data_IF_043844621891
#
_entry.id   IF_043844621891
#
_cell.length_a   1.000
_cell.length_b   1.000
_cell.length_c   1.000
_cell.angle_alpha   90.00
_cell.angle_beta   90.00
_cell.angle_gamma   90.00
#
_symmetry.space_group_name_H-M   'P 1'
#
loop_
_entity.id
_entity.type
_entity.pdbx_description
1 polymer ?
#
# COMPACT_ATOMS: atom_id res chain seq x y z
N UNK A 1 8.10 25.50 7.58
CA UNK A 1 7.92 24.87 8.94
C UNK A 1 8.04 23.80 9.39
N UNK A 2 9.09 23.06 9.26
CA UNK A 2 9.75 21.71 10.07
C UNK A 2 9.39 22.28 11.19
N UNK A 3 8.51 21.68 11.85
CA UNK A 3 8.37 21.25 13.51
C UNK A 3 9.26 19.81 13.39
N UNK A 4 10.53 19.60 14.05
CA UNK A 4 11.33 18.54 13.69
C UNK A 4 10.84 17.05 14.75
N UNK A 5 9.26 17.62 15.01
CA UNK A 5 8.84 16.35 15.33
C UNK A 5 8.03 15.61 14.26
N UNK A 6 8.43 15.40 13.01
CA UNK A 6 8.20 14.69 12.03
C UNK A 6 8.80 14.74 10.74
N UNK A 7 9.49 14.15 10.80
CA UNK A 7 10.70 14.39 9.02
C UNK A 7 10.08 13.04 8.25
N UNK A 8 9.86 13.96 7.27
CA UNK A 8 9.05 13.73 6.14
C UNK A 8 9.78 12.51 5.30
N UNK A 9 9.33 11.12 5.24
CA UNK A 9 10.34 9.98 4.77
C UNK A 9 10.97 9.14 5.51
N UNK A 10 11.53 10.30 6.73
CA UNK A 10 11.80 9.38 7.81
C UNK A 10 11.41 8.96 8.76
N UNK A 11 10.46 7.88 9.51
CA UNK A 11 9.69 7.60 10.57
C UNK A 11 11.02 7.28 11.28
N UNK A 12 12.07 7.03 11.31
CA UNK A 12 13.21 6.89 12.41
C UNK A 12 13.57 7.74 12.85
N UNK A 13 13.64 9.08 12.48
CA UNK A 13 14.18 10.25 12.48
C UNK A 13 13.69 10.91 13.15
N UNK A 14 12.21 10.54 13.03
CA UNK A 14 10.93 11.75 13.74
C UNK A 14 10.77 11.32 15.00
N UNK A 15 10.57 12.27 15.60
CA UNK A 15 10.57 12.45 17.52
C UNK A 15 9.02 11.71 17.97
N UNK A 16 7.99 11.74 17.07
CA UNK A 16 6.72 11.90 17.25
C UNK A 16 6.70 9.85 16.79
N UNK A 17 7.15 9.33 16.42
CA UNK A 17 7.31 8.27 16.14
C UNK A 17 8.12 7.10 17.42
N UNK A 18 9.26 8.16 17.22
CA UNK A 18 10.07 7.83 18.45
C UNK A 18 9.16 7.53 20.17
N UNK A 19 8.82 8.59 20.34
CA UNK A 19 7.72 8.42 21.80
C UNK A 19 7.02 7.47 21.71
N UNK A 20 6.13 7.33 20.52
CA UNK A 20 5.02 5.73 20.42
C UNK A 20 5.60 4.78 20.46
N UNK A 21 7.18 4.51 20.70
CA UNK A 21 7.61 3.22 20.64
C UNK A 21 8.67 2.96 21.79
N UNK A 22 8.68 4.52 22.72
CA UNK A 22 9.81 4.28 23.49
C UNK A 22 9.17 3.06 25.09
N UNK A 23 9.83 2.96 25.67
CA UNK A 23 9.76 2.41 26.95
C UNK A 23 8.06 2.61 27.15
N UNK A 24 7.60 1.84 27.82
CA UNK A 24 6.41 2.57 28.65
C UNK A 24 6.40 3.28 30.17
N UNK A 25 7.97 2.77 30.57
CA UNK A 25 8.25 3.78 32.16
C UNK A 25 9.05 4.74 31.42
N UNK A 26 9.04 5.25 30.17
CA UNK A 26 10.27 6.29 30.11
C UNK A 26 9.33 7.54 30.29
N UNK A 27 10.09 8.53 30.74
CA UNK A 27 9.31 10.15 30.60
C UNK A 27 9.58 10.34 28.88
N UNK A 28 10.11 9.78 28.31
CA UNK A 28 9.81 9.88 26.70
C UNK A 28 8.37 9.82 25.88
N UNK A 29 8.21 8.38 26.88
CA UNK A 29 6.75 7.55 26.12
C UNK A 29 5.59 8.47 25.73
N UNK A 30 4.50 8.37 25.15
CA UNK A 30 3.76 8.96 24.82
C UNK A 30 2.63 8.04 24.00
N UNK A 31 1.33 7.88 24.69
CA UNK A 31 0.82 9.14 25.92
C UNK A 31 1.64 8.70 27.24
N UNK A 32 1.58 9.57 27.82
CA UNK A 32 2.09 9.09 29.52
C UNK A 32 1.02 8.38 30.09
N UNK A 33 1.49 8.31 31.33
CA UNK A 33 0.50 7.56 32.33
C UNK A 33 -0.28 8.12 32.94
N UNK A 34 -1.69 8.24 33.21
CA UNK A 34 -2.50 7.11 33.13
C UNK A 34 -3.33 6.41 31.06
N UNK A 35 -2.36 7.02 30.48
CA UNK A 35 -3.34 6.41 28.94
C UNK A 35 -2.65 5.50 28.63
N UNK A 36 -3.50 4.71 27.62
CA UNK A 36 -3.04 3.29 27.23
C UNK A 36 -2.21 3.54 25.78
N UNK A 37 -1.21 2.81 25.63
CA UNK A 37 0.17 2.43 24.49
C UNK A 37 -1.35 2.82 23.13
N UNK A 38 -1.07 3.00 22.44
CA UNK A 38 -1.55 3.00 21.17
C UNK A 38 -1.12 1.89 20.36
N UNK A 39 -2.71 1.00 19.91
CA UNK A 39 -2.06 -0.36 19.48
C UNK A 39 -0.44 -0.25 18.48
N UNK A 40 0.21 -1.46 17.81
CA UNK A 40 0.75 -1.80 16.85
C UNK A 40 0.54 -1.16 15.58
N UNK A 41 -0.86 -1.56 15.46
CA UNK A 41 -1.58 -1.34 14.34
C UNK A 41 -1.68 0.73 13.83
N UNK A 42 -2.16 0.95 15.18
CA UNK A 42 -2.23 3.00 14.76
C UNK A 42 -0.86 2.98 14.82
N UNK A 43 -0.19 2.62 15.49
CA UNK A 43 1.60 3.05 15.54
C UNK A 43 1.78 2.54 14.04
N UNK A 44 1.53 1.73 13.76
CA UNK A 44 2.23 0.85 11.55
C UNK A 44 1.69 2.19 10.90
N UNK A 45 -0.05 2.68 10.79
CA UNK A 45 -0.41 4.05 10.26
C UNK A 45 0.28 4.96 10.29
N UNK A 46 0.87 5.52 11.56
CA UNK A 46 2.10 6.94 11.80
C UNK A 46 3.17 6.40 11.27
N UNK A 47 3.82 5.27 11.21
CA UNK A 47 4.48 4.93 10.72
C UNK A 47 5.11 5.47 9.36
N UNK A 48 3.71 4.34 8.72
CA UNK A 48 3.57 4.76 7.30
C UNK A 48 3.23 6.15 6.77
N UNK A 49 2.46 6.75 7.29
CA UNK A 49 2.10 8.20 7.11
C UNK A 49 3.34 9.81 6.85
N UNK A 50 4.51 8.83 7.75
CA UNK A 50 5.38 9.76 7.92
C UNK A 50 6.47 9.33 6.81
N UNK A 51 6.71 8.14 6.24
CA UNK A 51 7.38 7.17 5.62
C UNK A 51 7.08 7.72 3.84
N UNK A 52 5.83 8.03 3.88
CA UNK A 52 5.20 8.30 2.24
C UNK A 52 5.84 10.01 2.21
N UNK A 53 6.53 10.69 3.67
CA UNK A 53 6.29 11.97 3.30
C UNK A 53 5.60 13.08 4.08
N UNK A 54 4.95 12.24 4.89
CA UNK A 54 4.19 13.20 5.92
C UNK A 54 2.43 14.00 5.30
N UNK A 55 2.78 13.46 4.07
CA UNK A 55 1.76 14.03 3.03
C UNK A 55 0.01 14.38 3.54
N UNK A 56 -0.58 15.81 2.76
CA UNK A 56 -1.85 15.42 3.27
C UNK A 56 -2.73 14.72 2.21
N UNK A 57 -2.68 13.70 2.56
CA UNK A 57 -3.72 12.70 1.38
C UNK A 57 -5.22 12.83 2.00
N UNK A 58 -5.56 13.30 0.86
CA UNK A 58 -7.10 13.00 1.02
C UNK A 58 -7.62 11.53 1.41
N UNK A 59 -8.27 12.21 2.63
CA UNK A 59 -9.36 11.49 3.08
C UNK A 59 -9.78 10.19 2.70
N UNK A 60 -9.33 10.23 1.32
CA UNK A 60 -10.33 9.07 0.54
C UNK A 60 -9.75 7.84 0.12
N UNK A 61 -10.05 7.09 1.48
CA UNK A 61 -10.13 6.01 2.33
C UNK A 61 -8.45 5.48 2.93
N UNK A 62 -8.51 5.61 4.22
CA UNK A 62 -7.99 4.84 4.70
C UNK A 62 -7.59 3.47 3.90
N UNK A 63 -6.36 3.53 3.17
CA UNK A 63 -6.19 2.07 2.82
C UNK A 63 -6.13 0.87 3.66
N UNK A 64 -7.69 0.61 3.60
CA UNK A 64 -8.31 -0.90 4.55
C UNK A 64 -7.62 -2.30 3.61
N UNK A 65 -6.94 -2.55 3.94
CA UNK A 65 -5.81 -3.53 3.64
C UNK A 65 -6.85 -4.96 3.94
N UNK A 66 -7.87 -5.04 4.56
CA UNK A 66 -8.77 -5.88 4.87
C UNK A 66 -9.92 -6.12 3.58
N UNK A 67 -10.13 -4.92 3.06
CA UNK A 67 -10.99 -5.18 1.68
C UNK A 67 -9.90 -5.22 0.76
N UNK A 68 -9.92 -6.86 0.12
CA UNK A 68 -9.02 -6.91 -0.79
C UNK A 68 -9.78 -8.02 -1.97
N UNK A 69 -11.09 -8.25 -1.79
CA UNK A 69 -12.11 -9.24 -3.02
C UNK A 69 -11.64 -8.56 -4.47
N UNK A 70 -11.87 -9.54 -5.29
CA UNK A 70 -11.42 -9.50 -6.43
C UNK A 70 -12.94 -8.43 -7.44
N UNK A 71 -13.77 -8.30 -6.93
CA UNK A 71 -14.91 -7.88 -7.49
C UNK A 71 -14.88 -6.34 -7.24
N UNK A 72 -14.54 -5.81 -5.88
CA UNK A 72 -14.60 -4.34 -4.90
C UNK A 72 -12.90 -3.62 -5.22
N UNK A 73 -12.28 -4.70 -5.43
CA UNK A 73 -10.46 -3.79 -5.16
C UNK A 73 -9.86 -4.11 -6.59
N UNK A 74 -9.23 -5.60 -6.51
CA UNK A 74 -8.75 -6.05 -7.45
C UNK A 74 -8.98 -5.33 -8.62
N UNK A 75 -10.16 -5.75 -9.26
CA UNK A 75 -10.61 -5.39 -10.84
C UNK A 75 -10.91 -3.90 -10.80
N UNK A 76 -11.17 -3.23 -9.89
CA UNK A 76 -11.45 -2.32 -10.19
C UNK A 76 -9.87 -0.85 -10.27
N UNK A 77 -9.07 -1.83 -9.62
CA UNK A 77 -7.67 -1.46 -9.21
C UNK A 77 -6.75 -1.91 -10.41
N UNK A 78 -7.15 -2.63 -11.38
CA UNK A 78 -6.42 -3.50 -12.53
C UNK A 78 -7.07 -2.41 -13.56
N UNK A 79 -8.29 -2.16 -13.35
CA UNK A 79 -9.25 -1.19 -14.38
C UNK A 79 -8.69 0.08 -14.41
N UNK A 80 -8.74 0.74 -13.45
CA UNK A 80 -7.80 2.15 -13.22
C UNK A 80 -6.40 2.46 -13.32
N UNK A 81 -5.61 1.24 -13.48
CA UNK A 81 -4.32 1.67 -13.33
C UNK A 81 -3.65 0.40 -14.31
N UNK A 82 -4.03 0.00 -14.86
CA UNK A 82 -3.39 -1.06 -15.97
C UNK A 82 -3.96 -1.50 -17.17
N UNK A 83 -6.02 -1.29 -17.38
CA UNK A 83 -6.35 -1.34 -18.94
C UNK A 83 -6.06 -0.66 -19.74
N UNK A 84 -5.51 0.66 -19.31
CA UNK A 84 -5.06 1.88 -20.61
C UNK A 84 -4.49 0.99 -21.53
N UNK A 85 -3.07 0.45 -21.11
CA UNK A 85 -1.85 -0.44 -22.19
C UNK A 85 -2.30 -1.90 -21.42
N UNK A 86 -2.80 -2.65 -21.56
CA UNK A 86 -3.64 -3.68 -21.15
C UNK A 86 -4.83 -4.32 -21.47
N UNK A 87 -5.69 -3.88 -22.12
CA UNK A 87 -7.01 -4.52 -22.41
C UNK A 87 -6.70 -4.31 -24.50
N UNK A 88 -7.95 -4.69 -24.59
CA UNK A 88 -8.50 -4.64 -26.38
C UNK A 88 -7.72 -5.32 -27.28
N UNK A 89 -7.64 -5.13 -28.61
CA UNK A 89 -7.59 -5.76 -29.33
C UNK A 89 -6.03 -5.99 -29.18
N UNK A 90 -5.05 -5.10 -29.01
CA UNK A 90 -3.78 -4.79 -29.17
C UNK A 90 -3.31 -4.69 -27.66
N UNK A 91 -3.60 -5.35 -26.81
CA UNK A 91 -2.34 -5.37 -25.17
C UNK A 91 -0.56 -5.12 -25.23
N UNK A 92 -0.46 -4.44 -24.48
CA UNK A 92 0.78 -4.43 -24.41
C UNK A 92 1.46 -5.76 -23.92
N UNK A 93 2.83 -5.68 -24.79
CA UNK A 93 3.13 -7.18 -24.52
C UNK A 93 2.28 -8.73 -24.29
N UNK A 94 1.27 -8.27 -25.61
CA UNK A 94 0.25 -9.25 -25.27
C UNK A 94 -0.18 -9.76 -23.98
N UNK A 95 -0.42 -8.99 -22.92
CA UNK A 95 -1.03 -9.25 -21.97
C UNK A 95 -2.45 -8.56 -21.60
N UNK A 96 -3.30 -8.96 -21.02
CA UNK A 96 -4.39 -8.84 -21.39
C UNK A 96 -5.29 -8.92 -19.89
N UNK A 97 -5.89 -7.53 -19.02
CA UNK A 97 -5.78 -7.78 -17.83
C UNK A 97 -7.09 -7.22 -17.52
N UNK A 98 -8.39 -7.66 -18.38
CA UNK A 98 -9.34 -7.06 -18.40
C UNK A 98 -10.94 -8.43 -17.48
N UNK A 99 -10.51 -9.21 -17.32
CA UNK A 99 -11.27 -10.53 -16.81
C UNK A 99 -10.42 -11.14 -15.59
N UNK A 100 -11.11 -12.07 -15.20
CA UNK A 100 -10.41 -12.44 -13.96
C UNK A 100 -9.50 -13.63 -14.33
N UNK A 101 -9.83 -14.37 -15.37
CA UNK A 101 -8.80 -15.50 -15.81
C UNK A 101 -7.87 -15.21 -16.44
N UNK A 102 -7.75 -13.94 -17.05
CA UNK A 102 -6.72 -13.09 -18.10
C UNK A 102 -6.11 -12.92 -16.54
N UNK A 103 -6.34 -12.38 -15.73
CA UNK A 103 -5.86 -11.46 -14.01
C UNK A 103 -4.76 -12.92 -13.48
N UNK A 104 -5.59 -13.62 -13.10
CA UNK A 104 -5.08 -14.84 -12.44
C UNK A 104 -3.87 -15.37 -13.38
N UNK A 105 -4.01 -15.45 -14.72
CA UNK A 105 -3.24 -16.04 -15.99
C UNK A 105 -1.25 -15.14 -15.71
N UNK A 106 -1.83 -13.59 -15.44
CA UNK A 106 -1.21 -12.84 -15.25
C UNK A 106 -0.36 -12.59 -14.17
N UNK A 107 -1.21 -13.41 -12.49
CA UNK A 107 -0.54 -13.82 -11.64
C UNK A 107 0.65 -14.68 -11.80
N UNK A 108 0.31 -15.91 -12.31
CA UNK A 108 1.03 -17.05 -12.08
C UNK A 108 1.70 -17.38 -13.19
N UNK A 109 1.88 -16.88 -14.55
CA UNK A 109 2.62 -17.01 -15.52
C UNK A 109 3.41 -15.99 -16.57
N UNK A 110 2.76 -14.40 -15.89
CA UNK A 110 3.47 -13.43 -16.22
C UNK A 110 4.37 -12.79 -14.87
N UNK A 111 4.45 -12.98 -13.69
CA UNK A 111 4.49 -12.05 -12.61
C UNK A 111 4.26 -11.15 -12.48
N UNK A 112 3.03 -10.62 -12.36
CA UNK A 112 2.10 -9.56 -12.42
C UNK A 112 2.69 -8.85 -10.98
N UNK A 113 2.47 -9.91 -9.68
CA UNK A 113 3.21 -9.32 -8.78
C UNK A 113 4.34 -8.41 -8.20
N UNK A 114 5.60 -9.28 -9.30
CA UNK A 114 6.80 -8.26 -9.12
C UNK A 114 7.19 -7.56 -10.12
N UNK A 115 6.07 -7.39 -11.00
CA UNK A 115 6.16 -6.02 -11.82
C UNK A 115 5.65 -4.87 -11.68
N UNK A 116 4.66 -4.80 -10.61
CA UNK A 116 3.84 -4.08 -10.02
C UNK A 116 4.72 -3.48 -8.67
N UNK A 117 5.52 -4.21 -8.30
CA UNK A 117 6.26 -3.73 -6.88
C UNK A 117 7.66 -3.55 -7.02
N UNK A 118 8.00 -3.49 -8.53
CA UNK A 118 9.72 -3.52 -8.69
C UNK A 118 9.64 -1.76 -8.98
N UNK A 119 10.81 -1.38 -8.15
CA UNK A 119 11.29 0.26 -8.59
C UNK A 119 12.55 0.03 -9.38
N UNK A 120 12.83 -0.92 -10.50
CA UNK A 120 13.96 -0.61 -11.36
C UNK A 120 13.24 -1.27 -12.71
N UNK A 121 12.14 -1.44 -12.48
CA UNK A 121 11.37 -1.56 -13.96
C UNK A 121 9.98 -1.72 -13.85
N UNK A 122 9.49 -0.16 -13.11
CA UNK A 122 7.73 0.39 -12.45
C UNK A 122 7.17 -0.62 -13.87
N UNK A 123 6.19 -0.84 -13.33
CA UNK A 123 4.73 -1.45 -13.52
C UNK A 123 3.89 -1.14 -12.96
N UNK A 124 2.93 0.57 -13.13
CA UNK A 124 2.53 0.93 -14.79
C UNK A 124 4.27 1.60 -14.98
N UNK A 125 4.62 2.34 -16.12
CA UNK A 125 6.09 2.58 -16.45
C UNK A 125 5.85 4.26 -16.10
N UNK A 126 5.19 4.96 -15.62
CA UNK A 126 4.87 6.24 -15.36
C UNK A 126 5.32 6.30 -13.63
N UNK A 127 5.03 5.07 -12.88
CA UNK A 127 5.62 4.95 -11.80
C UNK A 127 4.67 3.81 -11.14
N UNK A 128 5.52 3.56 -9.99
CA UNK A 128 4.24 2.61 -9.02
C UNK A 128 2.98 3.28 -8.72
N UNK A 129 2.14 2.27 -8.98
CA UNK A 129 0.70 2.44 -7.88
C UNK A 129 0.75 2.93 -6.57
N UNK A 130 0.03 3.12 -5.28
CA UNK A 130 0.23 3.05 -4.01
C UNK A 130 0.62 2.15 -3.51
N UNK A 131 1.34 2.22 -2.38
CA UNK A 131 1.51 0.72 -2.12
C UNK A 131 0.81 -0.16 -1.37
N UNK A 132 -0.61 0.78 -1.01
CA UNK A 132 -2.01 0.57 -0.05
C UNK A 132 -2.17 -0.53 -1.44
N UNK A 133 -2.78 -0.57 -2.56
CA UNK A 133 -3.45 -1.04 -3.91
C UNK A 133 -2.16 -1.99 -4.04
N UNK A 134 -1.16 -2.03 -4.29
CA UNK A 134 -0.39 -3.09 -4.18
C UNK A 134 -0.60 -4.25 -2.67
N UNK A 135 -0.45 -3.80 -1.66
CA UNK A 135 -0.73 -4.90 -0.38
C UNK A 135 -2.24 -5.43 -0.64
N UNK A 136 -3.12 -4.53 -1.48
CA UNK A 136 -4.42 -5.05 -1.50
C UNK A 136 -4.49 -6.76 -2.66
N UNK A 137 -3.85 -6.38 -3.90
CA UNK A 137 -3.80 -7.41 -4.66
C UNK A 137 -2.69 -8.44 -4.10
N UNK A 138 -1.73 -8.22 -3.00
CA UNK A 138 -0.78 -9.04 -2.58
C UNK A 138 -1.66 -9.97 -1.91
N UNK A 139 -2.71 -9.27 -0.65
CA UNK A 139 -3.58 -10.26 0.02
C UNK A 139 -4.29 -10.91 -0.90
N UNK A 140 -5.01 -10.62 -1.92
CA UNK A 140 -6.07 -11.12 -2.79
C UNK A 140 -5.12 -12.50 -3.52
N UNK A 141 -4.00 -12.22 -3.54
CA UNK A 141 -3.17 -13.60 -4.36
C UNK A 141 -2.59 -14.64 -3.11
N UNK A 142 -2.70 -14.08 -2.20
CA UNK A 142 -2.21 -15.29 -0.90
C UNK A 142 -3.47 -15.74 -0.40
N UNK A 143 -4.59 -14.99 -0.64
CA UNK A 143 -5.64 -16.01 0.49
C UNK A 143 -6.32 -16.53 -1.10
N UNK A 144 -5.67 -16.60 -2.43
CA UNK A 144 -5.93 -18.12 -3.39
C UNK A 144 -6.34 -17.56 -4.46
N UNK A 145 -6.57 -15.95 -4.28
CA UNK A 145 -7.00 -15.13 -6.03
C UNK A 145 -8.77 -15.76 -5.92
N UNK A 146 -9.50 -15.36 -4.85
CA UNK A 146 -10.86 -15.94 -4.94
C UNK A 146 -11.60 -15.01 -5.94
N UNK A 147 -12.48 -15.43 -6.72
CA UNK A 147 -13.43 -14.60 -7.60
C UNK A 147 -14.49 -14.32 -6.93
N UNK A 148 -14.91 -13.16 -5.84
CA UNK A 148 -15.26 -12.86 -4.99
C UNK A 148 -15.56 -11.29 -5.35
#
# INVERSE_FOLDING_TARGET
>A
MASGIVKAGNPSESKLYKVLIASPNSEEFMPPSPYLPLTSDQIGLIYWWISQGALDNPCSSLCDTNNFTFSVTVMPTIQNNCAGCHSGSNPSAGLMLDNYTNIVNAVNNKNLYGLINSTTNPMPPYGLMSACKIRQIKKWIDAGKQNN
#
